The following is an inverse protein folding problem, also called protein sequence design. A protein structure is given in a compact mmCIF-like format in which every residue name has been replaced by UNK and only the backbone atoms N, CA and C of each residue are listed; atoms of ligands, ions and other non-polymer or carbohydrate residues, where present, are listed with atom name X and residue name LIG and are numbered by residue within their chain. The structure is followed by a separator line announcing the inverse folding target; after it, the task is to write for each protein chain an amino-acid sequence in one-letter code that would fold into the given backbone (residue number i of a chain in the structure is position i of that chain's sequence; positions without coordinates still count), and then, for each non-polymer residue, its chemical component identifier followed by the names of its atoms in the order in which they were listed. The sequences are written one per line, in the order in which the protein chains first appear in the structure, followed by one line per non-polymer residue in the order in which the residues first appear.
data_IF_917833897465
#
_entry.id   IF_917833897465
#
_cell.length_a   1.000
_cell.length_b   1.000
_cell.length_c   1.000
_cell.angle_alpha   90.00
_cell.angle_beta   90.00
_cell.angle_gamma   90.00
#
_symmetry.space_group_name_H-M   'P 1'
#
loop_
_entity.id
_entity.type
_entity.pdbx_description
1 polymer ?
#
# COMPACT_ATOMS: atom_id res chain seq x y z
N UNK A 1 -9.25 -8.94 2.88
CA UNK A 1 -8.04 -8.08 2.38
C UNK A 1 -6.42 -7.80 2.92
N UNK A 2 -6.49 -7.92 4.28
CA UNK A 2 -5.43 -7.34 5.05
C UNK A 2 -4.01 -7.91 4.23
N UNK A 3 -3.78 -9.56 4.49
CA UNK A 3 -2.78 -10.03 3.78
C UNK A 3 -2.38 -9.44 2.31
N UNK A 4 -3.25 -9.54 1.42
CA UNK A 4 -3.31 -9.11 0.20
C UNK A 4 -2.53 -7.92 0.03
N UNK A 5 -3.12 -6.91 0.82
CA UNK A 5 -2.21 -5.43 0.76
C UNK A 5 -1.23 -5.25 1.64
N UNK A 6 -0.66 -6.18 2.54
CA UNK A 6 0.67 -6.24 3.20
C UNK A 6 1.47 -6.96 2.38
N UNK A 7 1.15 -8.21 1.91
CA UNK A 7 2.18 -8.92 1.05
C UNK A 7 2.29 -8.40 -0.37
N UNK A 8 1.34 -8.09 -0.83
CA UNK A 8 1.71 -7.21 -2.27
C UNK A 8 2.52 -5.88 -2.18
N UNK A 9 2.19 -5.22 -0.89
CA UNK A 9 3.24 -4.18 -0.48
C UNK A 9 4.46 -4.48 -0.26
N UNK A 10 4.67 -5.52 0.72
CA UNK A 10 5.95 -5.96 0.87
C UNK A 10 6.61 -6.97 -0.46
N UNK A 11 6.02 -6.99 -1.32
CA UNK A 11 6.91 -7.48 -2.64
C UNK A 11 6.79 -6.35 -3.62
N UNK A 12 5.61 -6.31 -4.41
CA UNK A 12 5.52 -4.90 -5.49
C UNK A 12 6.79 -3.74 -5.66
N UNK A 13 6.33 -3.60 -4.03
CA UNK A 13 6.99 -1.91 -4.30
C UNK A 13 8.79 -2.14 -3.54
N UNK A 14 9.66 -2.77 -3.30
CA UNK A 14 11.16 -3.27 -2.91
C UNK A 14 11.11 -4.00 -4.41
N UNK A 15 10.47 -4.65 -5.54
CA UNK A 15 10.77 -4.95 -6.54
C UNK A 15 10.57 -3.60 -7.72
N UNK A 16 9.79 -2.48 -7.81
CA UNK A 16 9.26 -1.86 -8.72
C UNK A 16 10.75 -0.24 -8.38
N UNK A 17 10.93 -0.50 -7.18
CA UNK A 17 11.76 0.76 -6.48
C UNK A 17 12.91 0.67 -6.69
N UNK A 18 13.52 -0.82 -6.12
CA UNK A 18 14.52 -1.37 -6.09
C UNK A 18 15.80 -0.14 -5.10
N UNK A 19 14.60 -0.04 -3.89
CA UNK A 19 15.61 1.02 -2.66
C UNK A 19 15.98 0.68 -1.47
N UNK A 20 17.13 0.45 -1.26
CA UNK A 20 17.06 0.12 0.22
C UNK A 20 16.64 1.06 1.29
N UNK A 21 16.76 2.38 0.67
CA UNK A 21 16.11 3.67 1.64
C UNK A 21 14.89 3.61 2.04
N UNK A 22 14.34 3.09 1.40
CA UNK A 22 12.68 3.23 1.06
C UNK A 22 12.31 2.31 2.88
N UNK A 23 11.52 3.00 3.78
CA UNK A 23 11.30 2.24 5.35
C UNK A 23 9.82 1.10 4.44
N UNK A 24 9.77 0.16 4.17
CA UNK A 24 8.84 -0.81 3.64
C UNK A 24 7.80 -0.66 4.65
N UNK A 25 8.15 -0.88 5.44
CA UNK A 25 6.51 -0.89 7.05
C UNK A 25 6.17 0.37 6.95
N UNK A 26 6.27 1.37 6.78
CA UNK A 26 5.78 2.51 6.12
C UNK A 26 4.82 2.83 5.27
N UNK A 27 5.08 1.51 4.22
CA UNK A 27 4.54 1.65 2.73
C UNK A 27 3.21 0.64 3.11
N UNK A 28 3.66 -0.53 4.04
CA UNK A 28 2.37 -1.70 4.57
C UNK A 28 1.63 -1.00 5.05
N UNK A 29 1.88 -0.04 5.90
CA UNK A 29 0.50 0.30 7.32
C UNK A 29 -0.08 1.41 6.48
N UNK A 30 0.69 2.36 5.79
CA UNK A 30 -0.13 3.44 4.55
C UNK A 30 -1.14 2.99 3.63
N UNK A 31 -0.80 1.42 2.92
CA UNK A 31 -1.34 0.32 2.34
C UNK A 31 -2.54 0.05 3.34
N UNK A 32 -2.77 0.10 4.56
CA UNK A 32 -3.96 -0.77 5.06
C UNK A 32 -4.82 0.65 5.16
N UNK A 33 -3.97 1.62 5.56
CA UNK A 33 -5.27 2.78 5.86
C UNK A 33 -6.82 3.22 4.99
N UNK A 34 -6.69 3.11 4.07
CA UNK A 34 -8.07 3.06 3.11
C UNK A 34 -9.15 1.84 3.92
N UNK A 35 -8.72 0.73 4.51
CA UNK A 35 -9.40 -0.59 5.17
C UNK A 35 -10.21 0.38 6.39
N UNK A 36 -9.88 1.07 6.77
CA UNK A 36 -10.38 1.96 8.18
C UNK A 36 -11.51 2.20 7.75
N UNK A 37 -11.69 2.55 6.19
CA UNK A 37 -12.89 3.56 6.32
C UNK A 37 -13.95 2.45 6.07
N UNK A 38 -13.79 1.16 6.68
CA UNK A 38 -14.72 0.34 6.54
C UNK A 38 -15.74 0.64 8.22
N UNK A 39 -14.97 0.75 8.87
CA UNK A 39 -15.64 1.19 10.20
C UNK A 39 -17.03 2.79 10.48
N UNK A 40 -16.88 3.44 9.47
CA UNK A 40 -17.22 4.31 8.86
C UNK A 40 -18.15 4.38 7.72
N UNK A 41 -18.56 3.37 7.09
CA UNK A 41 -19.61 3.00 6.27
C UNK A 41 -18.95 3.75 5.01
N UNK A 42 -17.56 3.61 5.00
CA UNK A 42 -16.90 3.97 3.33
C UNK A 42 -17.44 3.48 2.14
N UNK A 43 -16.86 3.55 1.28
CA UNK A 43 -15.16 4.42 0.89
C UNK A 43 -15.84 5.46 0.67
N UNK A 44 -14.55 6.48 1.42
CA UNK A 44 -14.18 7.65 1.40
C UNK A 44 -13.62 8.54 0.50
N UNK A 45 -12.68 9.41 1.77
CA UNK A 45 -11.53 10.23 0.27
C UNK A 45 -10.11 9.36 0.16
N UNK A 46 -10.11 8.23 1.15
CA UNK A 46 -8.77 7.49 1.02
C UNK A 46 -8.74 6.45 0.04
N UNK A 47 -10.57 5.86 -0.87
CA UNK A 47 -10.29 5.58 -1.82
C UNK A 47 -10.62 6.20 -3.24
N UNK A 48 -9.93 7.75 -3.03
CA UNK A 48 -9.45 8.63 -4.25
C UNK A 48 -8.48 8.68 -4.52
N UNK A 49 -8.09 8.72 -5.88
CA UNK A 49 -6.83 9.41 -6.35
C UNK A 49 -6.25 10.91 -5.81
N UNK A 50 -7.35 11.59 -5.75
CA UNK A 50 -6.84 12.71 -5.51
C UNK A 50 -6.59 12.80 -4.03
N UNK A 51 -6.84 11.93 -2.85
CA UNK A 51 -6.15 12.26 -1.50
C UNK A 51 -4.46 11.78 -1.36
N UNK A 52 -4.34 10.75 -2.30
CA UNK A 52 -3.14 10.26 -2.81
C UNK A 52 -2.31 10.98 -3.38
N UNK A 53 -2.28 11.81 -4.17
CA UNK A 53 -1.57 12.63 -4.98
C UNK A 53 -1.14 13.90 -4.00
N UNK A 54 -2.62 14.70 -2.79
CA UNK A 54 -2.52 15.31 -2.02
C UNK A 54 -1.06 15.02 -0.58
N UNK A 55 -1.40 13.69 -0.88
CA UNK A 55 -0.74 13.35 0.35
C UNK A 55 0.86 13.33 -0.19
N UNK A 56 1.29 12.99 -1.14
CA UNK A 56 2.36 12.89 -2.06
C UNK A 56 3.17 14.61 -1.85
N UNK A 57 1.93 15.22 -2.54
CA UNK A 57 2.13 16.83 -1.91
C UNK A 57 2.34 17.64 -0.78
N UNK A 58 1.82 17.09 0.02
CA UNK A 58 1.95 17.06 2.14
C UNK A 58 3.38 16.97 1.98
N UNK A 59 3.54 15.54 1.39
CA UNK A 59 5.29 15.27 1.79
C UNK A 59 6.74 15.75 1.87
N UNK A 60 6.09 16.11 0.27
CA UNK A 60 6.85 16.34 -0.63
C UNK A 60 7.36 18.24 0.06
N UNK A 61 5.93 18.85 0.50
CA UNK A 61 6.55 20.53 0.82
C UNK A 61 7.02 20.27 2.48
N UNK A 62 6.64 19.35 3.30
CA UNK A 62 6.51 19.40 4.95
C UNK A 62 8.16 19.08 4.79
N UNK A 63 8.78 18.21 3.80
CA UNK A 63 10.25 17.58 4.68
C UNK A 63 10.67 18.22 2.72
N UNK A 64 10.89 19.37 2.44
CA UNK A 64 11.66 20.34 2.03
C UNK A 64 12.89 20.47 2.38
N UNK A 65 14.17 20.25 1.25
CA UNK A 65 15.39 20.34 2.40
C UNK A 65 15.90 19.34 2.78
N UNK A 66 14.63 18.02 3.51
CA UNK A 66 15.12 17.35 4.28
C UNK A 66 15.37 16.28 3.27
N UNK A 67 16.73 15.45 2.93
CA UNK A 67 16.70 14.34 2.03
C UNK A 67 16.06 12.95 3.14
N UNK A 68 16.64 12.54 3.82
CA UNK A 68 16.23 11.41 4.82
C UNK A 68 14.60 11.82 5.36
N UNK A 69 14.19 12.87 5.76
CA UNK A 69 12.70 12.84 6.39
C UNK A 69 11.93 12.40 4.67
N UNK A 70 12.72 12.88 3.15
CA UNK A 70 11.63 12.25 2.80
C UNK A 70 11.65 10.98 2.28
N UNK A 71 12.63 10.58 2.43
CA UNK A 71 12.74 9.37 1.53
C UNK A 71 11.88 7.91 2.64
N UNK A 72 11.86 8.69 4.27
CA UNK A 72 11.06 7.83 5.11
C UNK A 72 9.06 8.01 4.41
N UNK A 73 9.10 9.64 4.39
CA UNK A 73 7.72 10.06 4.84
C UNK A 73 7.06 9.54 3.47
N UNK A 74 7.84 9.54 1.95
CA UNK A 74 7.57 8.89 0.69
C UNK A 74 7.09 7.64 1.19
N UNK A 75 7.28 7.04 1.81
CA UNK A 75 6.24 5.35 1.81
C UNK A 75 4.89 5.92 2.10
N UNK A 76 4.22 7.00 2.83
CA UNK A 76 3.15 7.32 3.08
C UNK A 76 2.04 7.17 1.60
N UNK A 77 2.57 7.83 0.46
CA UNK A 77 1.89 8.07 -0.87
C UNK A 77 1.89 7.06 -1.20
N UNK A 78 3.45 6.38 -1.30
CA UNK A 78 3.78 5.32 -1.82
C UNK A 78 2.48 4.24 -1.50
N UNK A 79 2.40 3.87 -0.23
CA UNK A 79 1.48 2.97 0.36
C UNK A 79 0.09 3.08 -0.25
N UNK A 80 -0.44 4.23 0.02
CA UNK A 80 -1.96 5.05 -0.50
C UNK A 80 -2.00 4.04 -2.35
N UNK A 81 -1.24 5.00 -2.98
CA UNK A 81 -0.92 4.48 -4.69
C UNK A 81 -1.29 3.23 -4.58
N UNK A 82 -0.22 2.04 -4.04
CA UNK A 82 -0.34 0.70 -4.05
C UNK A 82 -2.09 0.04 -3.68
N UNK A 83 -2.42 0.53 -2.70
CA UNK A 83 -3.80 0.11 -2.20
C UNK A 83 -4.37 0.59 -3.36
N UNK A 84 -4.80 1.62 -3.78
CA UNK A 84 -5.77 1.98 -4.63
C UNK A 84 -5.65 1.03 -6.40
N UNK A 85 -4.30 0.89 -6.17
CA UNK A 85 -3.61 -0.47 -7.45
C UNK A 85 -4.42 -1.59 -6.93
N UNK A 86 -4.12 -1.85 -6.03
CA UNK A 86 -4.25 -3.67 -5.40
C UNK A 86 -5.71 -4.01 -5.08
N UNK A 87 -6.36 -2.57 -4.89
CA UNK A 87 -8.34 -2.71 -4.21
C UNK A 87 -8.63 -2.50 -5.56
N UNK A 88 -8.00 -2.35 -7.41
CA UNK A 88 -8.97 -2.00 -8.13
C UNK A 88 -9.81 -0.77 -8.23
N UNK A 89 -9.59 0.21 -7.53
CA UNK A 89 -10.78 0.94 -7.42
C UNK A 89 -10.75 2.30 -8.69
N UNK A 90 -8.99 2.26 -9.35
CA UNK A 90 -9.21 2.37 -10.84
C UNK A 90 -10.23 1.92 -11.73
N UNK A 91 -11.14 0.55 -11.46
CA UNK A 91 -12.21 0.42 -12.22
C UNK A 91 -13.38 1.19 -11.80
N UNK A 92 -13.64 1.92 -10.82
CA UNK A 92 -14.80 2.54 -10.17
C UNK A 92 -14.56 4.00 -10.72
N UNK A 93 -14.47 4.47 -12.12
CA UNK A 93 -13.93 5.63 -12.42
C UNK A 93 -14.56 6.78 -11.57
N UNK A 94 -15.55 6.76 -11.10
CA UNK A 94 -16.44 8.21 -10.20
C UNK A 94 -15.84 8.57 -9.21
N UNK A 95 -15.45 7.48 -8.48
CA UNK A 95 -15.13 7.23 -6.74
C UNK A 95 -13.35 7.51 -7.22
N UNK A 96 -12.45 6.88 -8.14
CA UNK A 96 -11.74 7.55 -8.29
C UNK A 96 -10.98 8.60 -8.79
N UNK A 97 -11.56 9.15 -9.48
CA UNK A 97 -11.81 10.48 -9.88
C UNK A 97 -12.35 11.43 -9.24
N UNK A 98 -12.83 11.15 -7.64
CA UNK A 98 -13.37 12.36 -6.89
C UNK A 98 -12.76 13.19 -6.85
N UNK A 99 -13.04 14.90 -7.26
CA UNK A 99 -14.52 14.89 -6.76
C UNK A 99 -14.98 15.31 -8.14
N UNK A 100 -14.82 14.66 -9.64
CA UNK A 100 -15.02 14.91 -10.99
C UNK A 100 -16.14 13.82 -10.96
N UNK A 101 -16.31 13.18 -10.38
CA UNK A 101 -17.00 12.06 -10.88
C UNK A 101 -18.16 12.14 -9.95
N UNK A 102 -18.41 13.33 -9.10
CA UNK A 102 -19.77 13.82 -8.06
C UNK A 102 -19.46 13.26 -6.80
N UNK A 103 -20.36 13.65 -5.88
CA UNK A 103 -20.60 13.65 -4.19
C UNK A 103 -20.48 12.57 -3.64
N UNK A 104 -21.66 11.95 -4.71
CA UNK A 104 -22.57 10.85 -4.17
C UNK A 104 -22.11 9.51 -4.32
N UNK A 105 -20.86 9.32 -4.30
CA UNK A 105 -19.91 7.82 -4.55
C UNK A 105 -19.34 7.91 -3.43
N UNK A 106 -19.30 8.93 -1.84
CA UNK A 106 -18.76 8.77 -1.11
C UNK A 106 -19.51 8.28 -0.16
N UNK A 107 -19.67 6.88 1.00
CA UNK A 107 -20.18 6.70 2.09
C UNK A 107 -21.60 5.50 1.32
N UNK A 108 -21.55 5.00 2.31
CA UNK A 108 -23.05 3.86 2.14
C UNK A 108 -22.94 3.13 1.03
N UNK A 109 -22.22 2.72 0.68
CA UNK A 109 -21.50 1.38 -0.45
C UNK A 109 -20.67 0.48 0.22
N UNK A 110 -20.60 -0.62 -0.47
CA UNK A 110 -19.66 -2.12 -0.28
C UNK A 110 -18.13 -0.99 -0.49
N UNK A 111 -17.28 -1.36 0.31
CA UNK A 111 -15.90 -0.99 -0.39
C UNK A 111 -15.74 -2.22 -1.97
N UNK A 112 -14.61 -1.00 -2.24
CA UNK A 112 -13.83 -1.77 -3.61
C UNK A 112 -13.58 -3.67 -2.90
N UNK A 113 -13.02 -3.50 -2.31
CA UNK A 113 -12.14 -4.74 -2.29
C UNK A 113 -13.21 -6.23 -1.67
N UNK A 114 -13.76 -5.46 -0.83
CA UNK A 114 -14.93 -6.48 -0.35
C UNK A 114 -16.09 -6.63 -1.40
N UNK A 115 -16.64 -5.58 -2.01
CA UNK A 115 -17.76 -5.81 -3.19
C UNK A 115 -17.98 -7.54 -4.12
N UNK A 116 -16.53 -7.94 -4.41
CA UNK A 116 -16.01 -9.09 -5.06
C UNK A 116 -16.32 -10.33 -4.81
N UNK A 117 -17.50 -10.72 -3.55
CA UNK A 117 -17.12 -12.15 -3.39
C UNK A 117 -17.43 -13.01 -4.98
N UNK A 118 -16.73 -14.36 -4.81
CA UNK A 118 -15.52 -15.06 -4.16
C UNK A 118 -14.55 -14.38 -3.93
N UNK A 119 -14.12 -13.54 -4.63
CA UNK A 119 -12.73 -13.13 -5.29
C UNK A 119 -11.63 -12.37 -4.24
N UNK A 120 -12.76 -11.65 -3.24
CA UNK A 120 -12.21 -11.10 -2.28
C UNK A 120 -11.60 -12.48 -1.22
N UNK A 121 -11.91 -13.87 -1.13
CA UNK A 121 -11.02 -14.93 -0.63
C UNK A 121 -9.84 -15.59 -1.42
N UNK A 122 -10.13 -15.44 -2.97
CA UNK A 122 -8.75 -15.61 -3.69
C UNK A 122 -8.04 -14.54 -3.48
N UNK A 123 -7.95 -13.30 -3.75
CA UNK A 123 -7.21 -12.56 -3.11
C UNK A 123 -6.26 -12.26 -2.17
N UNK A 124 -6.88 -12.83 -0.58
CA UNK A 124 -6.38 -13.28 0.39
C UNK A 124 -5.53 -14.64 0.42
N UNK A 125 -5.94 -15.55 -0.04
CA UNK A 125 -5.23 -16.52 -0.91
C UNK A 125 -3.84 -16.48 -1.61
N UNK A 126 -4.24 -15.54 -2.67
CA UNK A 126 -3.03 -15.35 -3.42
C UNK A 126 -2.11 -14.30 -2.41
N UNK A 127 -2.54 -13.55 -1.49
CA UNK A 127 -2.26 -12.65 -0.83
C UNK A 127 -0.87 -13.38 0.35
N UNK A 128 -1.09 -14.44 0.66
CA UNK A 128 -0.62 -15.73 1.62
C UNK A 128 0.31 -16.21 0.28
N UNK A 129 0.57 -16.48 -0.52
CA UNK A 129 1.01 -16.92 -1.82
C UNK A 129 2.44 -15.98 -2.19
N UNK A 130 2.15 -15.25 -1.86
CA UNK A 130 3.13 -13.94 -2.08
C UNK A 130 3.95 -13.77 -1.36
N UNK A 131 2.86 -13.65 0.32
CA UNK A 131 3.72 -13.35 1.79
C UNK A 131 4.71 -14.53 1.40
N UNK A 132 4.65 -15.71 1.52
CA UNK A 132 5.75 -16.87 1.28
C UNK A 132 6.28 -16.67 0.67
N UNK A 133 6.05 -16.44 -0.34
CA UNK A 133 7.11 -16.52 -2.20
C UNK A 133 8.02 -15.26 -1.41
N UNK A 134 7.50 -13.60 -1.06
CA UNK A 134 8.50 -12.67 -0.48
C UNK A 134 9.56 -13.41 0.19
N UNK A 135 8.92 -13.70 1.44
CA UNK A 135 9.28 -14.24 3.03
C UNK A 135 10.42 -15.04 2.19
N UNK A 136 10.44 -16.07 1.04
CA UNK A 136 12.11 -16.58 0.53
C UNK A 136 12.98 -15.83 -0.23
N UNK A 137 12.24 -14.95 -1.21
CA UNK A 137 12.90 -14.17 -1.89
C UNK A 137 13.54 -12.86 -1.30
N UNK A 138 13.10 -12.87 -0.38
CA UNK A 138 14.09 -11.59 0.79
C UNK A 138 14.81 -12.37 1.53
N UNK A 139 14.83 -13.28 1.85
CA UNK A 139 15.60 -13.86 2.80
C UNK A 139 15.56 -14.02 4.14
N UNK A 140 13.77 -13.48 4.47
CA UNK A 140 13.43 -13.17 5.62
C UNK A 140 13.52 -14.16 6.95
N UNK A 141 13.94 -15.62 6.25
CA UNK A 141 14.54 -16.61 7.31
C UNK A 141 15.89 -16.24 7.98
N UNK A 142 16.28 -15.51 7.67
CA UNK A 142 17.60 -15.15 8.24
C UNK A 142 17.36 -14.44 9.31
N UNK A 143 18.06 -14.59 10.42
CA UNK A 143 17.79 -13.56 11.92
C UNK A 143 18.05 -11.94 11.52
N UNK A 144 19.28 -11.80 10.89
CA UNK A 144 19.72 -10.84 10.35
C UNK A 144 19.31 -9.91 9.78
N UNK A 145 18.84 -10.03 8.63
CA UNK A 145 17.75 -9.80 7.57
C UNK A 145 16.12 -9.33 8.17
N UNK A 146 15.74 -10.09 8.97
CA UNK A 146 14.82 -10.26 9.60
C UNK A 146 14.75 -8.62 10.77
N UNK A 147 15.67 -8.87 11.42
CA UNK A 147 16.26 -7.65 12.50
C UNK A 147 16.35 -6.24 11.49
N UNK A 148 16.85 -6.36 10.48
CA UNK A 148 16.99 -5.32 9.32
C UNK A 148 15.93 -4.67 9.36
N UNK A 149 14.78 -5.68 8.61
CA UNK A 149 13.39 -5.28 8.20
C UNK A 149 12.43 -5.02 9.59
N UNK A 150 12.47 -5.49 10.58
CA UNK A 150 12.17 -4.69 11.88
C UNK A 150 12.65 -3.48 12.68
N UNK A 151 13.76 -3.20 12.33
CA UNK A 151 14.55 -1.89 12.67
C UNK A 151 14.44 -0.87 11.95
N UNK A 152 15.19 -1.27 10.74
CA UNK A 152 15.25 -0.20 9.78
C UNK A 152 14.43 0.10 8.72
N UNK A 153 13.12 -1.04 8.63
CA UNK A 153 12.02 -1.35 7.33
C UNK A 153 12.96 -1.57 6.14
N UNK A 154 13.99 -2.14 6.55
CA UNK A 154 14.83 -2.48 5.04
C UNK A 154 14.59 -3.74 4.44
N UNK A 155 14.55 -3.87 3.06
CA UNK A 155 14.31 -5.40 2.53
C UNK A 155 15.46 -5.59 0.76
N UNK A 156 16.20 -6.20 0.96
CA UNK A 156 17.02 -6.47 -0.07
C UNK A 156 16.93 -8.02 -0.86
N UNK A 157 16.56 -7.93 -2.06
CA UNK A 157 16.38 -9.35 -2.72
C UNK A 157 17.43 -10.16 -2.25
N UNK A 158 17.54 -11.42 -2.71
CA UNK A 158 18.65 -12.02 -2.24
C UNK A 158 19.21 -12.37 -3.99
N UNK A 159 20.54 -11.37 -3.79
CA UNK A 159 21.12 -11.43 -5.24
C UNK A 159 21.73 -13.42 -5.05
N UNK A 160 21.42 -14.49 -5.78
CA UNK A 160 21.74 -15.43 -6.09
C UNK A 160 22.89 -14.98 -7.23
N UNK A 161 24.38 -15.00 -6.48
CA UNK A 161 25.63 -15.12 -6.99
C UNK A 161 26.23 -16.46 -7.59
#
# INVERSE_FOLDING_TARGET
MFIWFVAGSLVAVPMVFDSPDLDIRVVMVAALLPIVEVLIDGPWILHTLLLSVAALAIVMLLTRGHRRKRQRWLGVPIGMFTHLVLDGTWGRTTLFWWPAGGFKQLGGSTLPEFSRFPGTLWLEALGLIVCFWGWKHFGLSQPERRQQFWTEGRVEAIRDR
#
